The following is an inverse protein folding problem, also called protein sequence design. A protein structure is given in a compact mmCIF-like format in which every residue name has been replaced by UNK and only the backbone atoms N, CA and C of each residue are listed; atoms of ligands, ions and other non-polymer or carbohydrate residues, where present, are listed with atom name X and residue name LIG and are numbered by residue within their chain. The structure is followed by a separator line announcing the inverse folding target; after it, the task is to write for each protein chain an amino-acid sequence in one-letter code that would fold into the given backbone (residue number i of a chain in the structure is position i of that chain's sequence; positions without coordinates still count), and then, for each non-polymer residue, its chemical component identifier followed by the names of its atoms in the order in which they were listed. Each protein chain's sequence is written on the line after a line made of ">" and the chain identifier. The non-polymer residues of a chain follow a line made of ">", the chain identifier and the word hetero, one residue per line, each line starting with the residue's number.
data_IF_898513473897
#
_entry.id   IF_898513473897
#
_cell.length_a   1.000
_cell.length_b   1.000
_cell.length_c   1.000
_cell.angle_alpha   90.00
_cell.angle_beta   90.00
_cell.angle_gamma   90.00
#
_symmetry.space_group_name_H-M   'P 1'
#
loop_
_entity.id
_entity.type
_entity.pdbx_description
1 polymer ?
#
# COMPACT_ATOMS: atom_id res chain seq x y z
N UNK A 1 -16.24 16.79 -14.48
CA UNK A 1 -14.79 16.31 -15.09
C UNK A 1 -13.31 16.16 -14.04
N UNK A 2 -13.03 16.88 -13.44
CA UNK A 2 -11.87 17.29 -12.62
C UNK A 2 -11.72 16.57 -11.46
N UNK A 3 -12.99 15.94 -10.89
CA UNK A 3 -12.92 14.50 -9.95
C UNK A 3 -12.90 12.99 -10.08
N UNK A 4 -13.99 12.98 -11.84
CA UNK A 4 -13.14 11.84 -11.92
C UNK A 4 -11.61 11.52 -12.78
N UNK A 5 -10.75 12.62 -13.08
CA UNK A 5 -9.49 12.75 -13.12
C UNK A 5 -8.83 12.13 -12.06
N UNK A 6 -9.67 12.76 -10.60
CA UNK A 6 -8.80 12.54 -9.80
C UNK A 6 -8.62 10.82 -8.18
N UNK A 7 -9.84 10.36 -9.39
CA UNK A 7 -10.36 9.09 -9.38
C UNK A 7 -9.36 7.88 -10.41
N UNK A 8 -8.90 8.47 -11.40
CA UNK A 8 -8.24 7.69 -12.22
C UNK A 8 -6.83 7.25 -11.55
N UNK A 9 -6.89 5.56 -11.55
CA UNK A 9 -6.11 4.87 -11.27
C UNK A 9 -5.70 4.60 -9.63
N UNK A 10 -6.79 5.38 -9.02
CA UNK A 10 -6.92 5.38 -7.56
C UNK A 10 -6.14 4.03 -7.00
N UNK A 11 -5.37 3.71 -6.08
CA UNK A 11 -4.58 2.73 -5.52
C UNK A 11 -4.08 1.74 -6.67
N UNK A 12 -4.10 2.01 -7.84
CA UNK A 12 -4.06 0.92 -8.87
C UNK A 12 -2.62 1.68 -9.50
N UNK A 13 -1.92 2.74 -9.78
CA UNK A 13 -0.93 3.32 -10.68
C UNK A 13 -0.74 4.57 -10.16
N UNK A 14 0.39 4.85 -10.35
CA UNK A 14 0.77 6.80 -10.49
C UNK A 14 0.83 7.05 -12.02
N UNK A 15 -0.11 7.89 -12.30
CA UNK A 15 -0.02 8.41 -13.31
C UNK A 15 1.09 9.17 -14.25
N UNK A 16 1.26 8.92 -15.57
CA UNK A 16 2.25 9.20 -16.06
C UNK A 16 2.93 11.04 -15.55
N UNK A 17 1.83 11.80 -15.45
CA UNK A 17 1.96 12.97 -15.20
C UNK A 17 2.11 13.23 -13.84
N UNK A 18 2.07 11.99 -13.07
CA UNK A 18 3.01 12.04 -11.33
C UNK A 18 3.76 11.90 -11.00
N UNK A 19 4.17 10.71 -12.20
CA UNK A 19 5.48 10.05 -11.96
C UNK A 19 6.64 10.68 -11.71
N UNK A 20 7.01 12.21 -11.93
CA UNK A 20 8.14 13.02 -11.42
C UNK A 20 8.10 13.11 -9.93
N UNK A 21 7.01 12.95 -9.48
CA UNK A 21 6.87 13.56 -7.77
C UNK A 21 6.57 11.80 -6.95
N UNK A 22 6.69 10.82 -7.39
CA UNK A 22 6.57 9.55 -7.05
C UNK A 22 8.23 9.39 -6.34
N UNK A 23 9.39 10.48 -6.34
CA UNK A 23 10.19 10.32 -5.84
C UNK A 23 11.16 10.07 -4.44
N UNK A 24 12.31 9.11 -3.98
CA UNK A 24 13.08 9.36 -2.74
C UNK A 24 11.92 8.91 -1.74
N UNK A 25 12.17 9.94 -0.76
CA UNK A 25 11.72 9.22 0.58
C UNK A 25 10.07 9.55 0.62
N UNK A 26 9.12 10.20 -0.54
CA UNK A 26 7.74 9.69 -0.84
C UNK A 26 7.39 8.30 -1.01
N UNK A 27 7.52 7.71 -1.72
CA UNK A 27 7.24 6.51 -1.97
C UNK A 27 7.33 5.78 -0.62
N UNK A 28 8.14 5.65 0.07
CA UNK A 28 7.50 4.91 1.13
C UNK A 28 6.97 5.20 2.33
N UNK A 29 6.96 6.95 2.82
CA UNK A 29 6.36 7.29 3.54
C UNK A 29 4.78 7.25 2.91
N UNK A 30 4.61 7.50 1.90
CA UNK A 30 3.08 7.56 1.20
C UNK A 30 2.64 5.88 1.36
N UNK A 31 3.31 5.06 0.75
CA UNK A 31 2.69 3.50 0.17
C UNK A 31 3.23 2.37 1.09
N UNK A 32 3.01 1.20 0.89
CA UNK A 32 3.14 0.00 1.64
C UNK A 32 4.47 -0.77 0.84
N UNK A 33 5.25 0.01 0.31
CA UNK A 33 6.43 -0.32 -0.47
C UNK A 33 7.43 -0.42 0.13
N UNK A 34 7.47 -1.63 1.05
CA UNK A 34 8.62 -1.92 1.94
C UNK A 34 9.08 -2.96 2.27
N UNK A 35 10.28 -3.98 2.54
CA UNK A 35 10.24 -5.18 2.78
C UNK A 35 9.74 -5.80 3.69
N UNK A 36 9.31 -7.28 3.79
CA UNK A 36 8.46 -8.24 4.59
C UNK A 36 8.67 -7.37 6.05
N UNK A 37 9.10 -7.53 6.83
CA UNK A 37 10.11 -7.15 8.34
C UNK A 37 9.90 -5.74 8.65
N UNK A 38 10.20 -4.54 7.74
CA UNK A 38 9.56 -3.31 7.48
C UNK A 38 8.02 -3.16 7.72
N UNK A 39 7.38 -3.99 6.82
CA UNK A 39 5.88 -3.71 6.72
C UNK A 39 5.35 -4.65 7.56
N UNK A 40 5.81 -5.77 8.72
CA UNK A 40 5.62 -6.19 9.83
C UNK A 40 5.32 -5.20 11.37
N UNK A 41 6.89 -4.55 11.07
CA UNK A 41 6.94 -3.58 12.49
C UNK A 41 5.74 -2.54 11.85
N UNK A 42 5.84 -1.79 10.59
CA UNK A 42 4.48 -0.98 10.61
C UNK A 42 3.37 -1.61 11.15
N UNK A 43 2.70 -2.93 10.82
CA UNK A 43 1.73 -3.33 11.73
C UNK A 43 1.25 -3.19 13.12
N UNK A 44 2.25 -3.73 13.37
CA UNK A 44 2.73 -3.51 14.77
C UNK A 44 2.40 -2.27 15.52
N UNK A 45 3.19 -1.47 14.42
CA UNK A 45 2.94 0.33 15.53
C UNK A 45 1.11 0.76 14.99
N UNK A 46 0.84 0.16 14.06
CA UNK A 46 -0.45 0.14 13.98
C UNK A 46 -1.37 -0.23 14.93
N UNK A 47 -1.15 -1.54 15.44
CA UNK A 47 -2.01 -2.15 16.48
C UNK A 47 -1.55 -1.53 18.21
N UNK A 48 -0.39 -0.87 18.29
CA UNK A 48 0.23 -0.22 18.89
C UNK A 48 -0.76 0.90 19.19
N UNK A 49 -0.96 1.84 18.17
CA UNK A 49 -1.70 2.90 18.22
C UNK A 49 -3.19 2.64 17.84
N UNK A 50 -3.69 1.70 18.17
CA UNK A 50 -5.26 1.51 18.40
C UNK A 50 -5.67 0.81 17.57
N UNK A 51 -5.75 0.50 16.28
CA UNK A 51 -5.77 0.09 15.01
C UNK A 51 -6.35 -1.17 15.01
N UNK A 52 -7.58 -1.56 15.16
CA UNK A 52 -8.06 -2.96 15.15
C UNK A 52 -7.56 -4.10 13.52
N UNK A 53 -8.10 -3.06 12.45
CA UNK A 53 -8.32 -3.64 11.00
C UNK A 53 -7.35 -2.85 10.42
N UNK A 54 -6.79 -3.66 9.52
CA UNK A 54 -5.89 -3.35 8.19
C UNK A 54 -7.06 -3.91 6.72
N UNK A 55 -7.33 -2.96 5.59
CA UNK A 55 -7.85 -3.61 4.35
C UNK A 55 -6.54 -3.34 3.29
N UNK A 56 -6.14 -4.33 2.52
CA UNK A 56 -5.60 -4.38 1.80
C UNK A 56 -6.67 -4.63 0.14
N UNK A 57 -6.44 -3.98 -0.81
CA UNK A 57 -7.08 -3.80 -2.42
C UNK A 57 -6.09 -4.76 -2.67
N UNK A 58 -6.73 -5.55 -3.37
CA UNK A 58 -5.66 -7.04 -4.88
C UNK A 58 -6.68 -6.36 -5.48
N UNK A 59 -5.78 -5.47 -6.49
CA UNK A 59 -6.10 -5.21 -7.97
C UNK A 59 -6.17 -6.89 -9.20
N UNK A 60 -6.90 -6.33 -10.01
CA UNK A 60 -7.18 -7.72 -11.00
C UNK A 60 -5.33 -8.07 -11.44
N UNK A 61 -4.91 -8.81 -10.96
CA UNK A 61 -3.54 -9.55 -12.39
C UNK A 61 -2.73 -9.31 -10.79
N UNK A 62 -3.06 -9.66 -10.31
CA UNK A 62 -2.36 -9.42 -8.52
C UNK A 62 -2.84 -9.93 -7.67
N UNK A 63 -3.52 -11.02 -8.05
CA UNK A 63 -4.28 -12.60 -7.39
C UNK A 63 -3.20 -13.00 -6.20
N UNK A 64 -2.13 -13.40 -6.86
CA UNK A 64 -1.19 -13.92 -6.06
C UNK A 64 -0.54 -13.35 -4.47
N UNK A 65 -0.71 -12.41 -4.35
CA UNK A 65 -0.78 -10.89 -3.35
C UNK A 65 -1.43 -11.64 -2.35
N UNK A 66 -2.68 -12.21 -2.48
CA UNK A 66 -4.09 -12.65 -1.39
C UNK A 66 -2.67 -13.54 -0.52
N UNK A 67 -1.92 -14.51 -1.17
CA UNK A 67 -0.88 -15.71 -0.41
C UNK A 67 0.15 -14.76 0.48
N UNK A 68 0.92 -13.66 -0.36
CA UNK A 68 1.88 -12.68 -0.12
C UNK A 68 1.17 -11.66 1.50
N UNK A 69 0.46 -11.32 1.39
CA UNK A 69 -0.51 -10.64 2.19
C UNK A 69 -0.36 -11.76 3.75
N UNK A 70 -0.81 -13.02 3.63
CA UNK A 70 -1.16 -14.20 4.60
C UNK A 70 0.07 -14.37 4.93
N UNK A 71 0.86 -14.84 4.42
CA UNK A 71 2.57 -14.80 4.64
C UNK A 71 2.74 -13.61 5.75
N UNK A 72 2.43 -12.68 5.46
CA UNK A 72 3.41 -11.66 5.91
C UNK A 72 2.30 -10.96 7.42
N UNK A 73 1.37 -11.71 7.52
CA UNK A 73 0.76 -11.34 8.72
C UNK A 73 0.61 -12.32 9.31
N UNK A 74 0.89 -13.57 9.28
CA UNK A 74 1.08 -14.86 10.27
C UNK A 74 1.96 -14.45 11.82
N UNK A 75 2.84 -13.78 11.50
CA UNK A 75 3.96 -13.01 11.99
C UNK A 75 4.05 -11.65 12.32
N UNK A 76 2.67 -11.14 12.39
CA UNK A 76 2.10 -9.57 12.91
C UNK A 76 1.74 -9.86 14.44
#
# INVERSE_FOLDING_TARGET
>A
MRYLMQHNGHLMFVRPEEDRFAIGDLIPGMTVSRTAPELRDRMRRLREAGYDEVVVQITPGSESMIKDWARLIESV
#
